data_IF_085063912303
#
_entry.id   IF_085063912303
#
_cell.length_a   1.000
_cell.length_b   1.000
_cell.length_c   1.000
_cell.angle_alpha   90.00
_cell.angle_beta   90.00
_cell.angle_gamma   90.00
#
_symmetry.space_group_name_H-M   'P 1'
#
loop_
_entity.id
_entity.type
_entity.pdbx_description
1 polymer ?
#
# COMPACT_ATOMS: atom_id res chain seq x y z
N UNK A 1 -7.44 10.09 6.61
CA UNK A 1 -7.88 8.58 6.60
C UNK A 1 -9.32 8.55 6.73
N UNK A 2 -9.79 7.32 6.21
CA UNK A 2 -11.67 6.53 6.30
C UNK A 2 -11.48 5.27 6.67
N UNK A 3 -12.54 5.00 7.27
CA UNK A 3 -12.71 3.57 7.57
C UNK A 3 -13.83 3.16 7.16
N UNK A 4 -14.03 2.05 6.86
CA UNK A 4 -16.17 1.13 6.50
C UNK A 4 -15.71 -0.23 7.76
N UNK A 5 -16.98 -0.30 7.76
CA UNK A 5 -17.03 -1.77 8.56
C UNK A 5 -17.63 -2.72 7.72
N UNK A 6 -16.91 -3.68 8.22
CA UNK A 6 -17.85 -5.09 7.12
C UNK A 6 -17.38 -6.56 7.87
N UNK A 7 -18.73 -7.34 7.69
CA UNK A 7 -18.82 -8.98 8.27
C UNK A 7 -17.92 -9.16 7.80
N UNK A 8 -17.06 -10.07 8.43
CA UNK A 8 -15.50 -11.00 8.01
C UNK A 8 -16.66 -12.56 7.33
N UNK A 9 -16.90 -12.78 6.19
CA UNK A 9 -17.42 -14.17 5.77
C UNK A 9 -16.47 -15.19 6.35
N UNK A 10 -16.66 -16.12 7.10
CA UNK A 10 -15.65 -17.11 7.62
C UNK A 10 -15.17 -18.20 6.76
N UNK A 11 -13.79 -17.93 6.36
CA UNK A 11 -12.79 -18.85 5.52
C UNK A 11 -13.15 -20.47 6.10
N UNK A 12 -13.98 -20.94 6.19
CA UNK A 12 -14.42 -22.31 6.24
C UNK A 12 -13.44 -23.48 5.48
N UNK A 13 -12.21 -24.09 6.10
CA UNK A 13 -11.68 -24.60 5.25
C UNK A 13 -11.64 -25.26 4.39
N UNK A 14 -11.01 -26.11 3.44
CA UNK A 14 -11.42 -26.98 2.67
C UNK A 14 -10.44 -28.00 3.03
N UNK A 15 -11.00 -29.17 3.73
CA UNK A 15 -10.46 -30.18 4.06
C UNK A 15 -10.96 -31.50 3.72
N UNK A 16 -10.93 -32.34 3.08
CA UNK A 16 -11.54 -33.94 2.61
C UNK A 16 -11.05 -34.90 3.32
N UNK A 17 -11.77 -35.74 4.10
CA UNK A 17 -11.87 -37.01 5.02
C UNK A 17 -13.09 -37.73 5.32
N UNK A 18 -13.34 -39.02 4.48
CA UNK A 18 -14.19 -39.95 4.13
C UNK A 18 -14.99 -39.99 5.41
N UNK A 19 -16.56 -40.33 5.73
CA UNK A 19 -17.07 -41.33 6.10
C UNK A 19 -17.39 -41.68 7.94
N UNK A 20 -18.13 -41.40 8.64
CA UNK A 20 -18.38 -42.32 9.06
C UNK A 20 -19.82 -42.29 10.00
N UNK A 21 -21.02 -42.09 10.17
CA UNK A 21 -22.32 -42.03 10.52
C UNK A 21 -22.70 -42.37 11.97
N UNK A 22 -23.14 -41.67 12.64
CA UNK A 22 -24.04 -42.58 13.76
C UNK A 22 -24.81 -41.54 14.28
N UNK A 23 -26.30 -41.70 14.31
CA UNK A 23 -27.13 -41.28 15.06
C UNK A 23 -27.65 -41.15 16.50
N UNK A 24 -27.46 -40.57 16.99
CA UNK A 24 -27.14 -40.48 18.59
C UNK A 24 -27.12 -38.86 19.49
N UNK A 25 -28.79 -38.33 19.05
CA UNK A 25 -29.13 -37.48 19.02
C UNK A 25 -29.29 -36.45 20.19
N UNK A 26 -28.80 -35.25 20.34
CA UNK A 26 -28.64 -34.51 21.25
C UNK A 26 -29.03 -32.99 20.83
N UNK A 27 -29.01 -31.95 21.61
CA UNK A 27 -29.99 -30.91 21.59
C UNK A 27 -29.72 -30.05 20.47
N UNK A 28 -29.90 -28.78 19.34
CA UNK A 28 -29.13 -27.97 18.71
C UNK A 28 -28.83 -26.96 19.82
N UNK A 29 -27.89 -26.76 20.38
CA UNK A 29 -27.07 -25.53 21.04
C UNK A 29 -27.24 -24.70 19.68
N UNK A 30 -27.88 -23.24 20.03
CA UNK A 30 -27.34 -21.97 18.41
C UNK A 30 -25.85 -22.19 18.43
N UNK A 31 -25.27 -22.38 18.02
CA UNK A 31 -23.58 -22.33 17.41
C UNK A 31 -23.88 -20.47 17.13
N UNK A 32 -23.76 -19.53 18.25
CA UNK A 32 -24.01 -18.24 17.67
C UNK A 32 -22.08 -18.22 16.77
N UNK A 33 -22.59 -18.00 15.09
CA UNK A 33 -21.55 -17.67 14.78
C UNK A 33 -21.09 -15.87 14.53
N UNK A 34 -20.17 -15.98 15.59
CA UNK A 34 -19.42 -14.94 16.05
C UNK A 34 -19.02 -14.23 14.67
N UNK A 35 -19.99 -13.18 14.37
CA UNK A 35 -19.80 -12.54 12.65
C UNK A 35 -18.54 -11.81 12.97
N UNK A 36 -17.08 -12.30 12.68
CA UNK A 36 -16.01 -11.38 13.34
C UNK A 36 -16.13 -9.97 12.44
N UNK A 37 -15.67 -8.92 13.03
CA UNK A 37 -15.87 -7.53 12.84
C UNK A 37 -14.68 -6.33 12.33
N UNK A 38 -14.95 -6.73 10.80
CA UNK A 38 -13.50 -6.51 10.08
C UNK A 38 -13.56 -4.45 9.45
N UNK A 39 -12.53 -3.85 9.77
CA UNK A 39 -12.53 -2.55 9.11
C UNK A 39 -11.44 -2.85 7.90
N UNK A 40 -11.94 -2.28 6.85
CA UNK A 40 -11.21 -1.31 5.87
C UNK A 40 -10.90 -0.26 6.15
N UNK A 41 -9.35 0.22 6.49
CA UNK A 41 -9.17 1.35 6.87
C UNK A 41 -8.12 2.14 5.60
N UNK A 42 -7.72 3.36 5.60
CA UNK A 42 -6.71 3.68 4.16
C UNK A 42 -6.71 5.53 4.65
N UNK A 43 -5.61 5.49 3.68
CA UNK A 43 -4.78 6.79 3.73
C UNK A 43 -5.20 6.81 2.18
N UNK A 44 -5.00 8.40 1.66
CA UNK A 44 -4.95 8.99 0.71
C UNK A 44 -3.68 10.50 0.69
N UNK A 45 -2.19 9.79 0.20
CA UNK A 45 -1.41 11.03 0.03
C UNK A 45 -1.55 11.90 -1.25
N UNK A 46 -1.09 12.50 -1.34
CA UNK A 46 -0.92 13.86 -2.14
C UNK A 46 0.59 13.58 -2.77
N UNK A 47 1.26 12.45 -2.74
CA UNK A 47 2.54 12.04 -3.39
C UNK A 47 1.58 10.71 -4.36
N UNK A 48 2.06 10.53 -5.77
CA UNK A 48 1.91 9.94 -6.48
C UNK A 48 2.28 9.85 -8.49
N UNK A 49 2.40 9.21 -9.25
CA UNK A 49 2.32 9.38 -10.46
C UNK A 49 2.09 10.37 -11.64
N UNK A 50 1.22 11.29 -11.04
CA UNK A 50 0.78 12.74 -11.15
C UNK A 50 2.01 13.42 -11.68
N UNK A 51 3.29 13.38 -10.67
CA UNK A 51 3.77 13.91 -10.42
C UNK A 51 5.20 13.54 -12.03
N UNK A 52 5.35 12.57 -12.53
CA UNK A 52 5.79 12.07 -13.91
C UNK A 52 5.42 12.84 -14.93
N UNK A 53 3.96 13.36 -15.03
CA UNK A 53 3.28 14.02 -16.31
C UNK A 53 3.56 15.83 -16.03
N UNK A 54 3.92 15.68 -14.50
CA UNK A 54 4.30 17.01 -14.51
C UNK A 54 6.22 17.37 -15.11
N UNK A 55 6.87 16.01 -14.98
CA UNK A 55 8.37 16.11 -15.24
C UNK A 55 8.37 15.62 -16.80
N UNK A 56 7.07 15.96 -17.47
CA UNK A 56 7.10 15.37 -18.60
C UNK A 56 7.81 14.05 -19.35
N UNK A 57 7.12 13.29 -18.36
CA UNK A 57 7.51 11.78 -18.88
C UNK A 57 6.52 10.61 -19.76
N UNK A 58 6.64 10.80 -20.76
CA UNK A 58 6.02 9.93 -21.89
C UNK A 58 5.57 8.37 -21.76
N UNK A 59 4.38 8.15 -22.14
CA UNK A 59 4.41 6.81 -21.63
C UNK A 59 5.40 5.86 -22.36
N UNK A 60 5.66 5.73 -23.65
CA UNK A 60 6.49 4.88 -24.32
C UNK A 60 7.94 5.33 -23.70
N UNK A 61 8.23 6.35 -23.41
CA UNK A 61 9.65 7.00 -22.38
C UNK A 61 9.54 5.96 -20.80
N UNK A 62 8.42 6.05 -20.30
CA UNK A 62 8.32 4.96 -18.99
C UNK A 62 8.53 4.30 -19.06
N UNK A 63 7.79 3.18 -20.23
CA UNK A 63 8.23 2.06 -20.73
C UNK A 63 9.60 1.54 -20.67
N UNK A 64 10.52 2.13 -21.36
CA UNK A 64 12.01 2.02 -21.76
C UNK A 64 12.49 2.09 -20.39
N UNK A 65 12.56 3.38 -19.87
CA UNK A 65 12.85 3.88 -18.97
C UNK A 65 12.82 2.47 -17.70
N UNK A 66 11.62 2.44 -17.32
CA UNK A 66 11.46 0.76 -16.38
C UNK A 66 12.13 -0.18 -16.56
N UNK A 67 12.21 -0.67 -17.95
CA UNK A 67 12.81 -1.97 -17.95
C UNK A 67 14.35 -1.77 -18.14
N UNK A 68 14.77 -0.12 -17.88
CA UNK A 68 16.46 0.17 -17.56
C UNK A 68 16.75 -0.01 -16.07
N UNK A 69 16.00 -0.05 -15.00
CA UNK A 69 15.08 -0.04 -13.42
C UNK A 69 15.83 -1.68 -13.32
N UNK A 70 16.86 -1.85 -12.35
CA UNK A 70 17.09 -2.64 -11.62
C UNK A 70 16.10 -2.14 -10.17
N UNK A 71 14.71 -2.76 -10.13
CA UNK A 71 13.89 -2.52 -8.76
C UNK A 71 14.62 -3.31 -7.57
N UNK A 72 15.78 -4.23 -7.12
CA UNK A 72 16.17 -4.78 -6.61
C UNK A 72 17.26 -3.89 -5.69
N UNK A 73 18.10 -3.12 -6.30
CA UNK A 73 18.95 -2.30 -5.41
C UNK A 73 18.14 -1.05 -5.36
N UNK A 74 18.54 0.12 -3.94
CA UNK A 74 18.14 0.96 -3.73
C UNK A 74 18.60 2.06 -5.04
N UNK A 75 18.15 3.82 -4.81
CA UNK A 75 18.51 4.52 -5.13
C UNK A 75 19.35 5.23 -4.10
N UNK A 76 20.09 6.54 -4.22
CA UNK A 76 20.57 7.26 -3.05
C UNK A 76 19.71 8.58 -3.11
N UNK A 77 19.15 8.57 -3.89
CA UNK A 77 17.96 9.64 -4.03
C UNK A 77 16.96 9.81 -3.05
N UNK A 78 16.48 10.93 -2.57
CA UNK A 78 15.66 10.62 -1.55
C UNK A 78 14.79 11.76 -2.26
N UNK A 79 13.85 11.35 -2.33
CA UNK A 79 12.68 12.55 -2.92
C UNK A 79 11.48 12.30 -2.00
N UNK A 80 10.81 13.48 -2.06
CA UNK A 80 9.48 13.61 -1.40
C UNK A 80 8.43 14.14 -2.65
N UNK A 81 7.88 13.38 -3.63
CA UNK A 81 7.58 13.67 -5.05
C UNK A 81 5.91 13.84 -5.65
N UNK A 82 5.82 15.15 -4.55
CA UNK A 82 4.87 15.76 -4.56
C UNK A 82 4.31 16.09 -5.41
N UNK A 83 3.40 16.80 -6.18
CA UNK A 83 2.80 17.49 -7.34
C UNK A 83 2.60 19.24 -7.34
N UNK A 84 2.43 19.30 -5.72
CA UNK A 84 2.27 20.73 -5.42
C UNK A 84 2.72 21.10 -3.93
N UNK A 85 2.89 21.82 -3.36
CA UNK A 85 2.88 22.12 -1.68
C UNK A 85 1.81 21.70 -0.94
N UNK A 86 2.44 21.24 0.64
CA UNK A 86 1.30 20.31 1.61
C UNK A 86 0.77 18.54 1.34
N UNK A 87 1.07 18.38 2.41
CA UNK A 87 0.39 16.82 1.92
C UNK A 87 -0.90 16.86 3.72
N UNK A 88 -1.20 15.76 3.46
CA UNK A 88 -2.39 14.91 4.45
C UNK A 88 -2.20 13.68 5.07
N UNK A 89 -1.43 12.94 4.12
CA UNK A 89 -1.22 11.56 5.05
C UNK A 89 0.37 11.45 3.94
N UNK A 90 1.21 10.45 4.68
CA UNK A 90 1.02 10.04 5.80
C UNK A 90 1.10 11.14 7.23
N UNK A 91 2.18 12.00 6.96
CA UNK A 91 2.32 13.29 7.72
C UNK A 91 1.46 14.64 7.07
N UNK A 92 0.43 14.74 8.37
CA UNK A 92 -0.58 16.65 7.96
C UNK A 92 0.26 17.46 7.76
N UNK A 93 1.33 17.64 7.38
CA UNK A 93 1.92 18.95 7.04
C UNK A 93 1.61 19.59 5.72
N UNK A 94 0.29 20.98 6.15
CA UNK A 94 0.40 21.75 4.88
C UNK A 94 1.45 22.27 4.37
N UNK A 95 2.33 22.54 5.13
CA UNK A 95 3.81 23.33 4.19
C UNK A 95 4.70 22.28 3.78
N UNK A 96 4.51 21.38 3.85
CA UNK A 96 5.31 20.18 3.33
C UNK A 96 5.75 20.32 1.46
N UNK A 97 6.94 21.00 1.41
CA UNK A 97 7.21 21.23 0.03
C UNK A 97 7.66 19.56 -1.08
N UNK A 98 7.19 19.99 -2.03
CA UNK A 98 8.30 18.72 -3.03
C UNK A 98 9.52 18.82 -3.09
N UNK A 99 10.23 17.74 -2.88
CA UNK A 99 11.42 17.30 -2.98
C UNK A 99 11.85 16.40 -4.27
N UNK A 100 12.82 16.91 -4.73
CA UNK A 100 13.02 16.51 -6.53
C UNK A 100 14.39 16.84 -6.80
N UNK A 101 15.04 16.66 -5.77
CA UNK A 101 16.69 17.53 -6.04
C UNK A 101 17.55 16.56 -5.42
N UNK A 102 18.92 16.11 -6.04
CA UNK A 102 19.39 16.68 -7.22
C UNK A 102 18.79 15.33 -8.35
N UNK A 103 18.48 16.51 -9.58
CA UNK A 103 18.05 15.70 -10.87
C UNK A 103 19.58 15.02 -11.40
N UNK A 104 19.62 13.60 -11.40
CA UNK A 104 20.82 12.80 -12.32
C UNK A 104 20.92 13.27 -14.03
N UNK A 105 21.67 13.20 -14.28
CA UNK A 105 21.59 13.19 -15.84
C UNK A 105 21.34 12.40 -16.75
N UNK A 106 21.47 10.77 -15.79
CA UNK A 106 20.56 10.04 -16.36
C UNK A 106 18.99 9.25 -16.22
N UNK A 107 18.10 10.16 -16.78
CA UNK A 107 16.21 10.14 -16.70
C UNK A 107 16.11 8.97 -16.48
N UNK A 108 16.56 7.57 -16.53
CA UNK A 108 16.00 6.16 -16.00
C UNK A 108 16.45 6.46 -14.17
N UNK A 109 17.54 6.48 -13.37
CA UNK A 109 17.69 7.18 -12.28
C UNK A 109 16.91 8.15 -11.97
N UNK A 110 16.67 8.98 -12.31
CA UNK A 110 15.64 9.98 -12.10
C UNK A 110 14.16 9.52 -11.84
N UNK A 111 13.60 8.44 -12.72
CA UNK A 111 12.78 7.99 -12.67
C UNK A 111 12.77 6.71 -11.50
N UNK A 112 14.00 6.36 -11.17
CA UNK A 112 13.66 5.15 -9.82
C UNK A 112 14.40 5.89 -8.98
N UNK A 113 14.24 6.94 -8.21
CA UNK A 113 14.32 8.11 -6.97
C UNK A 113 12.74 8.48 -7.47
N UNK A 114 12.15 8.81 -7.99
CA UNK A 114 10.90 9.03 -8.03
C UNK A 114 9.94 7.95 -7.94
N UNK A 115 9.85 6.30 -8.58
CA UNK A 115 9.33 5.28 -8.09
C UNK A 115 9.77 5.27 -6.21
N UNK A 116 10.90 5.14 -6.19
CA UNK A 116 11.30 4.56 -4.77
C UNK A 116 11.13 5.67 -4.30
N UNK A 117 10.82 7.23 -3.79
CA UNK A 117 9.89 8.36 -3.21
C UNK A 117 8.68 8.04 -2.48
N UNK A 118 8.07 7.25 -3.90
CA UNK A 118 6.61 6.85 -3.63
C UNK A 118 6.55 5.39 -3.28
N UNK A 119 7.37 4.51 -2.93
CA UNK A 119 7.11 3.44 -2.37
C UNK A 119 7.36 3.65 -1.07
N UNK A 120 8.42 4.71 -0.27
CA UNK A 120 9.04 5.00 0.96
C UNK A 120 7.86 5.83 1.35
N UNK A 121 6.88 6.90 0.86
CA UNK A 121 5.63 7.30 1.17
C UNK A 121 4.46 6.28 1.27
N UNK A 122 4.12 4.51 0.36
CA UNK A 122 3.34 4.00 0.89
C UNK A 122 3.86 3.44 1.81
N UNK A 123 4.91 2.92 2.34
CA UNK A 123 5.46 2.47 3.11
C UNK A 123 5.60 2.97 4.99
N UNK A 124 5.52 4.47 4.45
CA UNK A 124 4.85 5.25 5.58
C UNK A 124 3.72 5.49 6.18
N UNK A 125 2.98 5.25 4.93
CA UNK A 125 1.54 5.31 5.07
C UNK A 125 0.79 3.96 6.21
N UNK A 126 1.43 2.95 5.44
CA UNK A 126 1.07 1.50 6.34
C UNK A 126 1.83 1.33 7.98
N UNK A 127 2.82 2.12 8.01
CA UNK A 127 2.82 2.31 9.27
C UNK A 127 2.32 3.07 9.96
N UNK A 128 1.82 4.25 9.60
CA UNK A 128 0.79 5.29 10.20
C UNK A 128 -0.86 5.07 10.10
N UNK A 129 -0.81 3.81 9.47
CA UNK A 129 -2.35 3.18 9.74
C UNK A 129 -1.74 2.20 11.52
N UNK A 130 -0.68 1.68 11.39
CA UNK A 130 -0.33 0.80 12.39
C UNK A 130 0.02 1.74 13.33
N UNK A 131 0.69 2.78 13.75
CA UNK A 131 0.13 3.82 14.68
C UNK A 131 -0.82 4.30 15.25
N UNK A 132 -2.45 4.24 14.09
CA UNK A 132 -3.55 4.06 14.60
C UNK A 132 -4.28 3.43 14.88
N UNK A 133 -3.96 2.01 15.14
CA UNK A 133 -4.50 0.58 15.77
C UNK A 133 -4.77 -0.74 14.71
N UNK A 134 -4.09 -0.43 13.70
CA UNK A 134 -4.63 -1.74 12.69
C UNK A 134 -3.29 -2.41 12.83
N UNK A 135 -3.45 -3.46 12.55
CA UNK A 135 -2.48 -4.44 12.09
C UNK A 135 -2.03 -4.64 10.67
N UNK A 136 -1.44 -3.51 10.03
CA UNK A 136 -1.07 -3.90 8.53
C UNK A 136 0.11 -4.57 8.18
N UNK A 137 -0.08 -5.49 7.14
CA UNK A 137 1.05 -6.04 6.58
C UNK A 137 2.18 -4.91 5.52
N UNK A 138 3.19 -4.38 6.42
CA UNK A 138 3.71 -3.29 5.67
C UNK A 138 4.31 -3.70 4.77
N UNK A 139 4.84 -3.10 3.07
CA UNK A 139 4.93 -3.68 2.12
C UNK A 139 6.76 -4.10 2.67
N UNK A 140 7.03 -5.07 1.48
CA UNK A 140 8.39 -5.39 1.56
C UNK A 140 8.74 -5.25 0.24
N UNK A 141 10.00 -5.19 -0.48
CA UNK A 141 10.82 -5.34 -1.93
C UNK A 141 10.30 -7.10 -2.13
N UNK A 142 9.97 -7.44 -3.06
CA UNK A 142 9.80 -8.51 -3.83
C UNK A 142 10.65 -9.07 -4.53
#
# INVERSE_FOLDING_TARGET
VYSHRFPVFGTKGGGGGDEDVKDDGEETEQEQEEEEEAWLVGGASNVGCAVLRQLQFSDAELIDLSSRIDPTTDTSLSYYPLTKRGERFPVSDPNREPNLSPVPEDRAEYLKGILQGIAEVEVEGYRALGELGAEPGVPKRV
#
